data_IF_014333859147
#
_entry.id   IF_014333859147
#
_cell.length_a   1.000
_cell.length_b   1.000
_cell.length_c   1.000
_cell.angle_alpha   90.00
_cell.angle_beta   90.00
_cell.angle_gamma   90.00
#
_symmetry.space_group_name_H-M   'P 1'
#
loop_
_entity.id
_entity.type
_entity.pdbx_description
1 polymer ?
#
# COMPACT_ATOMS: atom_id res chain seq x y z
N UNK A 1 69.38 -18.99 20.76
CA UNK A 1 68.97 -18.00 20.27
C UNK A 1 67.92 -17.98 20.13
N UNK A 2 66.78 -18.60 20.98
CA UNK A 2 65.08 -18.60 20.40
C UNK A 2 64.80 -17.87 19.65
N UNK A 3 63.70 -17.71 18.42
CA UNK A 3 62.95 -16.67 18.36
C UNK A 3 61.88 -16.84 18.19
N UNK A 4 61.21 -16.23 19.21
CA UNK A 4 59.27 -16.00 19.31
C UNK A 4 58.82 -15.61 18.21
N UNK A 5 57.81 -16.66 17.35
CA UNK A 5 57.27 -15.76 16.32
C UNK A 5 55.80 -15.31 17.18
N UNK A 6 55.66 -14.55 17.44
CA UNK A 6 54.54 -13.59 18.09
C UNK A 6 53.45 -14.16 17.68
N UNK A 7 51.77 -14.15 17.66
CA UNK A 7 50.68 -14.67 17.46
C UNK A 7 50.03 -13.59 16.58
N UNK A 8 50.14 -13.97 15.04
CA UNK A 8 49.34 -12.92 13.93
C UNK A 8 47.84 -12.94 14.62
N UNK A 9 47.61 -11.56 14.53
CA UNK A 9 46.53 -11.03 14.84
C UNK A 9 45.44 -11.49 14.08
N UNK A 10 44.13 -11.64 14.29
CA UNK A 10 42.97 -12.39 13.45
C UNK A 10 42.46 -10.96 12.82
N UNK A 11 42.93 -10.60 11.38
CA UNK A 11 42.24 -9.57 10.72
C UNK A 11 41.05 -9.59 10.39
N UNK A 12 40.16 -8.92 11.19
CA UNK A 12 38.23 -9.58 11.13
C UNK A 12 38.35 -8.59 9.74
N UNK A 13 38.17 -9.11 8.54
CA UNK A 13 37.57 -8.53 7.97
C UNK A 13 36.38 -7.68 8.22
N UNK A 14 35.17 -6.60 7.56
CA UNK A 14 34.57 -6.57 7.50
C UNK A 14 33.52 -7.06 7.59
N UNK A 15 32.56 -6.91 8.31
CA UNK A 15 30.86 -7.86 9.17
C UNK A 15 30.41 -7.92 7.59
N UNK A 16 30.00 -9.14 7.20
CA UNK A 16 29.02 -9.60 6.19
C UNK A 16 28.00 -8.83 6.33
N UNK A 17 27.47 -8.00 5.77
CA UNK A 17 26.27 -6.95 5.39
C UNK A 17 25.57 -7.76 5.61
N UNK A 18 24.33 -7.40 7.11
CA UNK A 18 23.28 -8.33 7.33
C UNK A 18 22.41 -8.72 6.23
N UNK A 19 22.20 -9.99 5.91
CA UNK A 19 20.68 -10.33 4.98
C UNK A 19 19.45 -9.39 5.40
N UNK A 20 18.58 -8.73 4.37
CA UNK A 20 17.54 -8.36 4.99
C UNK A 20 16.42 -8.45 3.61
N UNK A 21 15.06 -8.67 4.28
CA UNK A 21 14.00 -7.91 2.82
C UNK A 21 14.14 -7.24 2.37
N UNK A 22 15.47 -6.13 2.64
CA UNK A 22 15.38 -4.78 1.94
C UNK A 22 16.65 -5.27 0.23
N UNK A 23 17.79 -5.92 1.25
CA UNK A 23 18.74 -6.21 0.36
C UNK A 23 18.66 -7.19 -0.98
N UNK A 24 17.72 -8.33 -0.58
CA UNK A 24 17.33 -9.21 -1.16
C UNK A 24 16.21 -8.45 -2.33
N UNK A 25 15.97 -7.75 -2.41
CA UNK A 25 14.47 -6.80 -2.97
C UNK A 25 15.67 -6.04 -3.49
N UNK A 26 17.01 -5.76 -3.24
CA UNK A 26 17.64 -5.06 -4.26
C UNK A 26 18.53 -5.86 -5.29
N UNK A 27 19.18 -6.96 -4.78
CA UNK A 27 19.49 -8.01 -5.67
C UNK A 27 18.89 -8.51 -6.99
N UNK A 28 17.54 -8.64 -6.23
CA UNK A 28 16.70 -9.22 -7.69
C UNK A 28 16.12 -7.94 -8.37
N UNK A 29 16.04 -7.02 -8.33
CA UNK A 29 15.66 -5.45 -8.56
C UNK A 29 16.55 -5.69 -10.28
N UNK A 30 17.85 -5.29 -8.97
CA UNK A 30 19.16 -4.79 -10.43
C UNK A 30 19.46 -6.37 -11.17
N UNK A 31 19.80 -7.60 -11.03
CA UNK A 31 19.89 -8.43 -11.63
C UNK A 31 19.02 -8.90 -12.70
N UNK A 32 17.17 -8.42 -12.70
CA UNK A 32 16.47 -8.44 -13.30
C UNK A 32 16.94 -7.66 -14.34
N UNK A 33 17.49 -6.34 -13.59
CA UNK A 33 17.62 -5.04 -15.18
C UNK A 33 18.70 -5.35 -15.76
N UNK A 34 19.88 -5.44 -14.73
CA UNK A 34 21.25 -6.17 -15.46
C UNK A 34 21.21 -7.04 -16.96
N UNK A 35 20.20 -8.11 -16.47
CA UNK A 35 20.08 -9.33 -17.50
C UNK A 35 19.36 -9.02 -18.56
N UNK A 36 19.10 -7.66 -18.92
CA UNK A 36 17.56 -7.68 -19.65
C UNK A 36 16.18 -8.56 -19.20
N UNK A 37 15.99 -8.69 -17.70
CA UNK A 37 14.92 -9.98 -18.22
C UNK A 37 13.24 -8.92 -17.94
N UNK A 38 13.76 -7.64 -17.49
CA UNK A 38 12.24 -6.95 -17.22
C UNK A 38 11.92 -6.81 -18.77
N UNK A 39 10.37 -7.00 -18.83
CA UNK A 39 9.36 -6.72 -19.28
C UNK A 39 8.46 -4.97 -19.13
N UNK A 40 8.15 -4.08 -19.65
CA UNK A 40 7.31 -2.88 -19.23
C UNK A 40 6.38 -2.49 -18.29
N UNK A 41 6.44 -2.32 -17.15
CA UNK A 41 6.91 -0.99 -16.85
C UNK A 41 8.46 -1.30 -16.47
N UNK A 42 9.27 -0.77 -17.04
CA UNK A 42 10.88 -0.54 -16.27
C UNK A 42 11.11 0.59 -15.50
N UNK A 43 11.99 1.34 -15.12
CA UNK A 43 13.02 0.22 -14.05
C UNK A 43 11.61 -1.29 -12.94
N UNK A 44 11.87 -2.07 -12.70
CA UNK A 44 11.45 -2.78 -11.39
C UNK A 44 11.43 -2.89 -10.43
N UNK A 45 12.28 -1.46 -10.08
CA UNK A 45 12.74 -1.27 -8.45
C UNK A 45 11.58 -0.74 -8.03
N UNK A 46 11.42 -1.07 -6.79
CA UNK A 46 9.97 -1.12 -5.69
C UNK A 46 8.98 -1.60 -6.53
N UNK A 47 8.83 -1.89 -7.39
CA UNK A 47 7.66 -2.79 -8.05
C UNK A 47 7.88 -4.05 -7.69
N UNK A 48 6.68 -5.14 -8.30
CA UNK A 48 6.50 -6.18 -8.24
C UNK A 48 6.91 -6.04 -9.92
N UNK A 49 7.91 -7.35 -10.13
CA UNK A 49 8.74 -7.40 -11.65
C UNK A 49 7.97 -7.93 -13.20
N UNK A 50 7.76 -6.74 -13.74
CA UNK A 50 7.39 -7.69 -15.33
C UNK A 50 8.15 -8.47 -16.18
N UNK A 51 8.55 -9.69 -16.29
CA UNK A 51 9.33 -10.24 -16.36
C UNK A 51 9.28 -10.94 -18.22
N UNK A 52 10.16 -11.19 -18.45
CA UNK A 52 10.34 -11.59 -20.06
C UNK A 52 9.66 -13.73 -19.39
N UNK A 53 8.97 -13.80 -20.63
CA UNK A 53 7.89 -15.19 -20.62
C UNK A 53 7.08 -14.92 -19.40
N UNK A 54 6.87 -13.89 -18.30
CA UNK A 54 5.56 -13.83 -17.56
C UNK A 54 3.92 -14.30 -18.08
N UNK A 55 4.10 -14.48 -19.39
CA UNK A 55 2.64 -15.12 -20.16
C UNK A 55 2.53 -16.59 -19.78
N UNK A 56 3.98 -17.16 -20.03
CA UNK A 56 3.85 -18.62 -20.11
C UNK A 56 3.94 -19.52 -18.45
N UNK A 57 4.59 -18.03 -17.48
CA UNK A 57 4.12 -18.61 -15.83
C UNK A 57 2.95 -18.21 -15.37
N UNK A 58 2.29 -17.55 -16.27
CA UNK A 58 0.91 -17.70 -16.29
C UNK A 58 -0.06 -18.36 -16.34
N UNK A 59 0.14 -18.93 -17.74
CA UNK A 59 -0.25 -20.21 -18.45
C UNK A 59 -0.49 -21.45 -17.84
N UNK A 60 0.20 -21.57 -17.01
CA UNK A 60 0.32 -22.57 -16.14
C UNK A 60 -0.13 -23.04 -14.68
N UNK A 61 -0.77 -21.85 -14.37
CA UNK A 61 -2.17 -21.87 -13.34
C UNK A 61 -3.20 -22.44 -14.20
N UNK A 62 -3.80 -22.75 -14.91
CA UNK A 62 -4.40 -23.65 -15.80
C UNK A 62 -4.83 -24.80 -15.17
N UNK A 63 -3.55 -25.02 -15.65
CA UNK A 63 -3.01 -26.78 -15.16
C UNK A 63 -3.77 -27.52 -13.54
N UNK A 64 -3.82 -26.09 -12.47
CA UNK A 64 -3.78 -26.53 -10.98
C UNK A 64 -5.59 -26.68 -11.23
N UNK A 65 -5.28 -28.36 -10.18
CA UNK A 65 -6.71 -28.52 -9.70
C UNK A 65 -7.42 -27.77 -8.26
N UNK A 66 -6.85 -26.79 -7.24
CA UNK A 66 -7.16 -25.31 -6.86
C UNK A 66 -7.68 -24.53 -7.83
N UNK A 67 -7.48 -24.03 -8.76
CA UNK A 67 -7.29 -23.28 -9.97
C UNK A 67 -9.12 -23.39 -10.64
N UNK A 68 -8.82 -24.98 -11.05
CA UNK A 68 -9.69 -25.46 -12.00
C UNK A 68 -11.15 -25.58 -11.08
N UNK A 69 -11.02 -26.15 -9.72
CA UNK A 69 -12.44 -25.84 -9.02
C UNK A 69 -12.57 -24.73 -8.69
N UNK A 70 -11.39 -23.18 -8.36
CA UNK A 70 -11.63 -22.15 -7.78
C UNK A 70 -13.10 -21.11 -8.78
N UNK A 71 -14.01 -20.57 -8.12
CA UNK A 71 -14.76 -19.40 -8.88
C UNK A 71 -14.84 -18.51 -8.51
N UNK A 72 -14.27 -18.04 -7.41
CA UNK A 72 -13.87 -16.52 -6.86
C UNK A 72 -12.34 -16.89 -6.86
N UNK A 73 -12.25 -15.63 -7.84
CA UNK A 73 -10.47 -15.60 -8.28
C UNK A 73 -9.70 -14.50 -7.74
N UNK A 74 -9.01 -13.76 -6.37
CA UNK A 74 -8.89 -13.19 -6.52
C UNK A 74 -7.30 -12.35 -6.89
N UNK A 75 -6.92 -11.54 -7.26
CA UNK A 75 -5.77 -10.88 -8.24
C UNK A 75 -5.25 -9.65 -7.82
N UNK A 76 -4.02 -9.11 -7.75
CA UNK A 76 -3.25 -7.97 -7.90
C UNK A 76 -3.45 -6.78 -9.03
N UNK A 77 -3.75 -5.87 -9.23
CA UNK A 77 -3.62 -5.13 -10.51
C UNK A 77 -2.20 -4.32 -10.95
N UNK A 78 -1.55 -4.97 -10.42
CA UNK A 78 0.23 -5.27 -10.66
C UNK A 78 -0.13 -5.86 -12.20
N UNK A 79 1.02 -5.29 -13.16
CA UNK A 79 1.51 -5.46 -14.58
C UNK A 79 1.43 -6.73 -14.46
N UNK A 80 2.49 -7.44 -14.09
CA UNK A 80 2.80 -9.11 -14.42
C UNK A 80 1.79 -10.49 -13.95
N UNK A 81 1.03 -9.54 -13.32
CA UNK A 81 -0.29 -10.72 -13.70
C UNK A 81 -1.45 -10.20 -14.22
N UNK A 82 -1.34 -9.58 -15.32
CA UNK A 82 -2.07 -9.30 -16.25
C UNK A 82 -3.02 -10.59 -17.17
N UNK A 83 -1.87 -11.36 -17.34
CA UNK A 83 -2.34 -12.23 -18.12
C UNK A 83 -2.49 -13.82 -17.33
N UNK A 84 -2.82 -13.68 -16.10
CA UNK A 84 -3.35 -13.97 -14.94
C UNK A 84 -4.83 -13.99 -14.77
N UNK A 85 -5.27 -12.43 -14.70
CA UNK A 85 -6.37 -11.64 -14.83
C UNK A 85 -7.32 -12.19 -16.13
N UNK A 86 -6.81 -12.23 -17.13
CA UNK A 86 -7.13 -12.30 -18.44
C UNK A 86 -7.47 -14.22 -18.44
N UNK A 87 -6.74 -15.33 -18.23
CA UNK A 87 -7.14 -16.29 -18.04
C UNK A 87 -7.87 -17.05 -17.13
N UNK A 88 -8.46 -15.77 -16.04
CA UNK A 88 -9.36 -16.35 -14.95
C UNK A 88 -10.62 -16.14 -15.82
N UNK A 89 -10.71 -14.99 -16.29
CA UNK A 89 -12.00 -14.29 -17.17
C UNK A 89 -12.35 -15.12 -17.95
N UNK A 90 -11.26 -15.63 -18.82
CA UNK A 90 -11.33 -16.29 -20.23
C UNK A 90 -11.64 -18.06 -19.80
N UNK A 91 -11.84 -18.27 -18.44
CA UNK A 91 -11.97 -19.85 -17.72
C UNK A 91 -13.36 -19.50 -17.01
N UNK A 92 -14.18 -18.21 -17.43
CA UNK A 92 -15.38 -17.94 -16.57
C UNK A 92 -15.62 -17.30 -15.40
N UNK A 93 -14.35 -17.49 -14.65
CA UNK A 93 -14.37 -17.44 -12.92
C UNK A 93 -14.37 -15.84 -13.15
N UNK A 94 -15.24 -15.47 -11.63
CA UNK A 94 -15.65 -14.38 -10.95
C UNK A 94 -13.91 -14.15 -10.64
N UNK A 95 -13.37 -13.04 -11.66
CA UNK A 95 -12.15 -12.27 -10.58
C UNK A 95 -12.63 -10.86 -10.10
N UNK A 96 -11.74 -11.10 -9.03
CA UNK A 96 -11.67 -9.90 -7.91
C UNK A 96 -10.68 -9.25 -8.04
N UNK A 97 -10.40 -7.95 -7.68
CA UNK A 97 -9.07 -7.34 -7.68
C UNK A 97 -9.17 -5.96 -6.83
N UNK A 98 -8.21 -5.98 -5.80
CA UNK A 98 -8.23 -5.28 -4.71
C UNK A 98 -8.86 -3.66 -5.26
N UNK A 99 -9.19 -2.68 -4.37
CA UNK A 99 -9.10 -1.43 -4.65
C UNK A 99 -7.84 -0.46 -4.30
N UNK A 100 -7.14 0.58 -5.10
CA UNK A 100 -5.58 1.09 -4.59
C UNK A 100 -5.89 1.66 -3.35
N UNK A 101 -5.07 1.03 -2.26
CA UNK A 101 -5.18 1.37 -1.07
C UNK A 101 -6.28 0.84 -0.17
N UNK A 102 -7.41 0.36 -0.80
CA UNK A 102 -8.67 -0.56 0.36
C UNK A 102 -9.47 0.83 0.19
N UNK A 103 -9.33 1.59 -0.10
CA UNK A 103 -10.02 3.44 0.46
C UNK A 103 -11.56 3.49 -0.22
N UNK A 104 -12.29 2.58 -0.87
CA UNK A 104 -13.59 2.82 -1.16
C UNK A 104 -14.56 1.93 -1.32
N UNK A 105 -13.86 0.43 -1.20
CA UNK A 105 -14.23 -1.01 -1.21
C UNK A 105 -13.04 -1.66 -0.87
N UNK A 106 -13.39 -3.54 -0.70
CA UNK A 106 -12.16 -4.18 -0.67
C UNK A 106 -11.46 -4.44 -1.93
N UNK A 107 -12.64 -4.69 -3.09
CA UNK A 107 -12.60 -5.24 -4.03
C UNK A 107 -13.38 -4.54 -5.39
N UNK A 108 -12.74 -4.93 -6.26
CA UNK A 108 -13.98 -4.68 -7.10
C UNK A 108 -13.62 -5.77 -7.99
N UNK A 109 -15.32 -6.13 -7.76
CA UNK A 109 -15.74 -7.49 -8.90
C UNK A 109 -15.38 -7.16 -10.61
N UNK A 110 -14.69 -7.30 -11.22
CA UNK A 110 -14.63 -6.69 -12.53
C UNK A 110 -15.96 -8.10 -13.57
N UNK A 111 -16.36 -7.25 -14.42
CA UNK A 111 -18.13 -6.93 -15.15
C UNK A 111 -17.15 -6.98 -16.58
N UNK A 112 -17.11 -8.17 -17.44
CA UNK A 112 -16.35 -8.10 -18.97
C UNK A 112 -18.13 -7.63 -19.30
N UNK A 113 -17.79 -7.23 -20.69
CA UNK A 113 -19.21 -6.65 -21.64
C UNK A 113 -20.23 -8.36 -21.75
N UNK A 114 -21.37 -8.13 -22.08
CA UNK A 114 -21.87 -9.08 -22.55
C UNK A 114 -21.58 -9.68 -24.24
N UNK A 115 -21.55 -11.30 -24.17
CA UNK A 115 -20.07 -11.57 -25.35
C UNK A 115 -19.33 -11.06 -25.41
N UNK A 116 -17.93 -10.97 -24.69
CA UNK A 116 -17.00 -10.57 -24.48
C UNK A 116 -16.27 -11.29 -25.01
N UNK A 117 -15.53 -11.06 -26.18
CA UNK A 117 -14.07 -11.86 -27.03
C UNK A 117 -13.31 -11.95 -25.92
N UNK A 118 -12.14 -12.75 -26.47
CA UNK A 118 -11.04 -13.26 -25.68
C UNK A 118 -10.26 -11.82 -26.01
N UNK A 119 -10.40 -11.21 -26.73
CA UNK A 119 -9.85 -9.39 -26.69
C UNK A 119 -10.54 -8.24 -26.08
N UNK A 120 -11.78 -8.19 -25.88
CA UNK A 120 -12.61 -7.75 -24.70
C UNK A 120 -11.81 -8.24 -23.19
N UNK A 121 -11.78 -9.38 -23.20
CA UNK A 121 -11.74 -10.01 -22.19
C UNK A 121 -9.85 -9.14 -21.16
N UNK A 122 -9.00 -9.30 -22.71
CA UNK A 122 -7.55 -9.03 -22.39
C UNK A 122 -7.88 -7.02 -22.16
N UNK A 123 -8.37 -6.43 -22.41
CA UNK A 123 -8.84 -5.10 -22.53
C UNK A 123 -9.22 -5.03 -20.73
N UNK A 124 -10.09 -5.96 -20.45
CA UNK A 124 -10.99 -6.16 -19.07
C UNK A 124 -9.39 -6.08 -18.44
N UNK A 125 -8.62 -7.05 -18.09
CA UNK A 125 -7.80 -7.52 -17.42
C UNK A 125 -6.45 -6.65 -17.39
N UNK A 126 -6.27 -5.59 -18.05
CA UNK A 126 -5.58 -3.93 -17.74
C UNK A 126 -6.23 -3.27 -16.66
N UNK A 127 -4.90 -2.61 -16.25
CA UNK A 127 -5.43 -1.65 -15.51
C UNK A 127 -6.46 -0.57 -15.56
N UNK A 128 -6.37 -0.03 -17.09
CA UNK A 128 -7.50 0.69 -17.20
C UNK A 128 -8.90 0.01 -17.23
N UNK A 129 -8.77 -1.28 -17.57
CA UNK A 129 -9.91 -1.99 -18.28
C UNK A 129 -10.37 -2.47 -16.72
N UNK A 130 -9.89 -2.28 -15.50
CA UNK A 130 -10.05 -2.71 -13.99
C UNK A 130 -10.98 -1.50 -13.79
N UNK A 131 -10.37 0.01 -13.98
CA UNK A 131 -10.98 1.11 -13.76
C UNK A 131 -12.45 1.23 -14.61
N UNK A 132 -12.41 0.60 -15.75
CA UNK A 132 -13.70 0.87 -16.76
C UNK A 132 -14.96 -0.49 -16.47
N UNK A 133 -14.15 -1.73 -16.12
CA UNK A 133 -15.33 -2.68 -16.09
C UNK A 133 -16.02 -3.31 -15.18
N UNK A 134 -15.37 -2.19 -13.95
CA UNK A 134 -15.93 -3.47 -12.38
C UNK A 134 -16.81 -2.63 -11.61
N UNK A 135 -16.92 -3.38 -10.55
CA UNK A 135 -18.18 -3.18 -9.80
C UNK A 135 -17.23 -3.17 -8.27
N UNK A 136 -17.69 -2.18 -7.70
CA UNK A 136 -17.25 -2.25 -5.95
C UNK A 136 -17.99 -3.32 -5.41
N UNK A 137 -17.32 -4.09 -4.45
CA UNK A 137 -17.96 -5.10 -3.78
C UNK A 137 -17.76 -4.32 -2.10
N UNK A 138 -18.63 -4.27 -1.94
CA UNK A 138 -19.24 -4.01 -0.38
C UNK A 138 -17.84 -4.65 1.03
N UNK A 139 -18.15 -4.45 1.83
CA UNK A 139 -17.70 -4.50 3.71
C UNK A 139 -18.61 -5.95 3.52
N UNK A 140 -20.01 -6.08 3.32
CA UNK A 140 -21.29 -6.93 3.83
C UNK A 140 -21.87 -7.85 2.98
N UNK A 141 -21.03 -7.17 1.71
CA UNK A 141 -21.01 -8.52 0.37
C UNK A 141 -20.26 -9.77 0.62
N UNK A 142 -20.52 -10.94 1.28
CA UNK A 142 -20.03 -11.94 2.18
C UNK A 142 -19.26 -13.38 1.13
N UNK A 143 -18.12 -12.08 -0.04
CA UNK A 143 -17.74 -13.32 -1.03
C UNK A 143 -16.30 -13.86 -0.78
N UNK A 144 -16.64 -15.34 -0.34
CA UNK A 144 -15.55 -16.16 -0.43
C UNK A 144 -14.73 -16.17 -1.39
N UNK A 145 -13.32 -16.27 -1.19
CA UNK A 145 -12.49 -16.13 -2.21
C UNK A 145 -11.74 -17.78 -1.94
N UNK A 146 -12.25 -18.44 -3.39
CA UNK A 146 -11.06 -19.67 -3.66
C UNK A 146 -9.92 -19.82 -4.02
N UNK A 147 -9.35 -18.96 -4.43
CA UNK A 147 -8.10 -18.77 -4.56
C UNK A 147 -7.28 -17.22 -5.14
N UNK A 148 -6.36 -16.93 -4.08
CA UNK A 148 -5.50 -15.84 -4.14
C UNK A 148 -4.43 -15.78 -5.01
N UNK A 149 -3.90 -14.87 -5.82
CA UNK A 149 -3.16 -14.87 -7.15
C UNK A 149 -2.01 -13.41 -6.65
N UNK A 150 -0.90 -13.15 -5.86
CA UNK A 150 -0.40 -12.73 -5.45
C UNK A 150 0.96 -12.39 -6.67
N UNK A 151 1.65 -11.06 -6.48
CA UNK A 151 3.00 -10.60 -6.79
C UNK A 151 4.10 -10.35 -6.17
N UNK A 152 5.35 -11.12 -6.34
CA UNK A 152 6.35 -11.25 -5.43
C UNK A 152 7.74 -10.61 -6.15
N UNK A 153 8.96 -10.24 -5.15
CA UNK A 153 9.71 -9.73 -5.80
C UNK A 153 10.80 -11.30 -5.72
N UNK A 154 10.34 -11.33 -4.28
CA UNK A 154 11.19 -12.93 -4.14
C UNK A 154 10.30 -14.31 -3.51
N UNK A 155 10.70 -15.53 -3.77
CA UNK A 155 10.18 -16.17 -3.24
C UNK A 155 10.93 -17.38 -2.92
N UNK A 156 10.34 -18.72 -1.59
CA UNK A 156 11.71 -19.49 -1.81
C UNK A 156 10.90 -20.72 -1.81
N UNK A 157 11.42 -21.90 -2.23
CA UNK A 157 10.39 -23.62 -2.17
C UNK A 157 10.11 -24.06 -0.65
N UNK A 158 10.65 -23.33 0.12
CA UNK A 158 10.01 -23.54 1.30
C UNK A 158 8.63 -22.75 1.13
N UNK A 159 7.97 -21.94 0.47
CA UNK A 159 6.95 -21.48 0.59
C UNK A 159 7.11 -19.71 1.23
N UNK A 160 8.47 -19.24 0.97
CA UNK A 160 8.28 -17.95 1.74
C UNK A 160 8.43 -16.48 0.58
N UNK A 161 8.06 -16.14 1.06
CA UNK A 161 7.88 -14.95 0.13
C UNK A 161 8.29 -13.37 0.89
N UNK A 162 8.61 -12.54 -0.29
CA UNK A 162 9.16 -10.85 -0.12
C UNK A 162 8.48 -10.45 -1.52
N UNK A 163 7.54 -9.53 -0.78
CA UNK A 163 6.85 -8.53 -1.73
C UNK A 163 7.88 -7.30 -1.87
N UNK A 164 7.09 -6.02 -2.65
CA UNK A 164 8.00 -5.06 -2.68
C UNK A 164 8.27 -4.20 -1.54
N UNK A 165 7.98 -4.52 -0.66
CA UNK A 165 8.39 -3.71 0.66
C UNK A 165 6.60 -2.69 1.31
N UNK A 166 5.87 -2.37 1.25
CA UNK A 166 4.95 -1.68 1.59
C UNK A 166 3.91 -2.12 2.42
N UNK A 167 4.18 -3.56 2.42
CA UNK A 167 3.08 -4.63 3.47
C UNK A 167 1.56 -4.87 3.37
N UNK A 168 1.26 -3.89 1.98
CA UNK A 168 -0.42 -4.04 1.80
C UNK A 168 -0.65 -5.13 1.01
N UNK A 169 -0.01 -6.29 0.84
CA UNK A 169 -0.18 -7.51 0.36
C UNK A 169 -0.59 -8.07 1.73
N UNK A 170 0.26 -8.05 2.26
CA UNK A 170 -0.10 -8.82 3.68
C UNK A 170 -1.24 -8.22 4.92
N UNK A 171 -1.35 -7.47 4.72
CA UNK A 171 -2.57 -6.13 5.51
C UNK A 171 -3.88 -6.76 4.73
N UNK A 172 -3.99 -7.18 3.47
CA UNK A 172 -5.01 -7.34 2.86
C UNK A 172 -5.44 -8.62 2.89
N UNK A 173 -4.75 -9.56 3.08
CA UNK A 173 -4.74 -11.30 3.67
C UNK A 173 -5.34 -11.08 4.96
N UNK A 174 -4.67 -10.35 5.96
CA UNK A 174 -5.41 -10.04 7.04
C UNK A 174 -6.47 -9.37 7.40
N UNK A 175 -6.75 -8.72 6.83
CA UNK A 175 -8.43 -7.87 6.39
C UNK A 175 -8.89 -9.05 5.78
N UNK A 176 -8.50 -10.06 4.98
CA UNK A 176 -9.59 -10.79 4.45
C UNK A 176 -10.04 -12.09 5.34
N UNK A 177 -9.13 -12.47 6.01
CA UNK A 177 -9.51 -13.69 7.19
C UNK A 177 -10.57 -12.72 8.29
N UNK A 178 -10.04 -11.76 8.60
CA UNK A 178 -10.62 -10.52 10.01
C UNK A 178 -12.07 -10.80 8.67
N UNK A 179 -12.70 -10.77 7.57
CA UNK A 179 -13.93 -10.93 7.18
C UNK A 179 -14.47 -12.17 6.78
N UNK A 180 -13.71 -13.66 6.92
CA UNK A 180 -14.31 -14.72 6.85
C UNK A 180 -13.97 -15.04 5.44
N UNK A 181 -13.37 -13.91 4.76
CA UNK A 181 -13.56 -14.03 2.74
C UNK A 181 -12.55 -14.98 2.40
N UNK A 182 -11.72 -14.85 3.23
CA UNK A 182 -10.59 -16.68 3.06
C UNK A 182 -10.63 -17.49 4.28
N UNK A 183 -9.85 -18.69 4.30
CA UNK A 183 -9.27 -19.58 5.26
C UNK A 183 -8.16 -19.53 5.01
N UNK A 184 -7.54 -20.42 6.19
CA UNK A 184 -6.05 -20.81 6.49
C UNK A 184 -5.88 -21.70 4.98
N UNK A 185 -7.18 -22.56 4.21
CA UNK A 185 -6.98 -23.57 3.63
C UNK A 185 -7.06 -23.06 1.97
N UNK A 186 -7.12 -21.55 2.30
CA UNK A 186 -7.48 -20.75 0.73
C UNK A 186 -6.38 -20.93 -0.12
N UNK A 187 -5.81 -21.28 -1.46
CA UNK A 187 -4.72 -21.36 -1.80
C UNK A 187 -4.38 -20.27 -2.89
N UNK A 188 -3.00 -19.87 -1.99
CA UNK A 188 -2.40 -18.61 -2.47
C UNK A 188 -1.00 -19.18 -3.78
N UNK A 189 -1.02 -18.49 -4.96
CA UNK A 189 -0.42 -18.60 -6.15
C UNK A 189 0.47 -17.49 -6.16
N UNK A 190 1.90 -17.94 -6.59
CA UNK A 190 2.52 -16.59 -6.93
C UNK A 190 3.29 -16.78 -8.46
N UNK A 191 3.52 -15.90 -9.21
CA UNK A 191 4.42 -16.01 -10.95
C UNK A 191 4.82 -14.93 -10.90
N UNK A 192 6.23 -15.23 -11.12
CA UNK A 192 7.61 -14.89 -10.81
C UNK A 192 8.77 -15.72 -12.36
N UNK A 193 9.83 -14.70 -12.53
CA UNK A 193 10.75 -15.59 -12.91
C UNK A 193 11.69 -16.25 -12.41
N UNK A 194 12.24 -17.55 -12.97
CA UNK A 194 13.01 -18.29 -12.46
C UNK A 194 14.45 -17.85 -11.21
N UNK A 195 14.55 -16.88 -11.81
CA UNK A 195 15.98 -15.87 -10.96
C UNK A 195 15.54 -15.26 -9.49
N UNK A 196 13.92 -15.84 -9.75
CA UNK A 196 13.08 -14.83 -8.15
C UNK A 196 12.86 -16.14 -7.21
N UNK A 197 13.22 -17.26 -7.45
CA UNK A 197 12.68 -18.05 -6.58
C UNK A 197 14.37 -18.64 -6.00
N UNK A 198 14.66 -18.25 -5.04
CA UNK A 198 15.68 -18.29 -4.05
C UNK A 198 15.62 -18.79 -2.70
N UNK A 199 16.36 -19.32 -2.10
CA UNK A 199 16.70 -19.67 -0.22
C UNK A 199 16.14 -18.38 0.38
N UNK A 200 15.46 -18.18 1.23
CA UNK A 200 14.83 -16.57 1.78
C UNK A 200 15.50 -17.28 3.49
N UNK A 201 16.20 -16.37 4.33
CA UNK A 201 16.38 -16.65 5.30
C UNK A 201 15.27 -16.85 6.44
N UNK A 202 14.95 -17.55 7.12
CA UNK A 202 13.89 -18.10 8.51
C UNK A 202 13.73 -17.29 9.32
N UNK A 203 14.59 -16.46 9.88
CA UNK A 203 14.20 -15.18 10.74
C UNK A 203 14.22 -13.88 9.81
N UNK A 204 13.97 -13.86 8.57
CA UNK A 204 13.35 -12.80 7.75
C UNK A 204 11.81 -13.06 7.53
N UNK A 205 11.14 -14.08 7.92
CA UNK A 205 9.90 -14.22 8.02
C UNK A 205 8.81 -14.03 9.03
N UNK A 206 7.98 -13.50 9.04
CA UNK A 206 7.52 -12.97 10.66
C UNK A 206 6.16 -13.64 10.32
N UNK A 207 5.42 -13.44 11.67
CA UNK A 207 4.04 -13.87 11.81
C UNK A 207 2.94 -13.27 11.18
N UNK A 208 3.29 -12.29 10.15
CA UNK A 208 2.42 -11.44 9.68
C UNK A 208 3.21 -11.51 8.00
N UNK A 209 4.29 -11.94 7.82
CA UNK A 209 4.35 -11.98 6.01
C UNK A 209 2.86 -13.49 5.71
N UNK A 210 2.62 -12.67 4.16
CA UNK A 210 1.99 -14.28 3.72
C UNK A 210 2.50 -15.41 2.86
N UNK A 211 2.98 -16.33 3.45
CA UNK A 211 3.23 -17.52 2.85
C UNK A 211 2.20 -18.13 1.72
N UNK A 212 3.04 -18.51 0.57
CA UNK A 212 2.71 -18.99 -0.60
C UNK A 212 2.51 -21.10 -1.25
N UNK A 213 1.53 -21.52 -1.48
CA UNK A 213 1.02 -22.62 -1.72
C UNK A 213 1.66 -23.32 -3.05
N UNK A 214 2.11 -22.42 -3.83
CA UNK A 214 2.26 -22.50 -5.22
C UNK A 214 3.11 -21.47 -5.66
N UNK A 215 4.43 -21.60 -6.44
CA UNK A 215 5.07 -20.94 -7.45
C UNK A 215 5.15 -21.29 -8.91
N UNK A 216 4.87 -20.31 -9.59
CA UNK A 216 4.67 -20.79 -10.85
C UNK A 216 5.70 -19.79 -11.85
N UNK A 217 6.89 -20.50 -12.46
CA UNK A 217 8.06 -19.98 -13.28
C UNK A 217 7.88 -20.00 -14.61
N UNK A 218 8.28 -19.74 -15.65
CA UNK A 218 8.63 -19.99 -16.81
C UNK A 218 9.15 -21.12 -17.27
N UNK A 219 10.15 -21.68 -16.49
CA UNK A 219 10.18 -23.03 -16.55
C UNK A 219 9.70 -24.18 -16.07
N UNK A 220 8.90 -24.00 -14.39
CA UNK A 220 8.35 -25.40 -13.60
C UNK A 220 7.52 -24.56 -13.06
N UNK A 221 6.38 -25.36 -12.24
CA UNK A 221 5.67 -25.66 -11.65
C UNK A 221 5.65 -26.05 -9.85
N UNK A 222 5.98 -25.16 -8.75
CA UNK A 222 6.60 -25.54 -7.98
C UNK A 222 5.34 -25.65 -6.58
N UNK A 223 4.74 -26.90 -6.22
CA UNK A 223 3.89 -26.89 -4.81
C UNK A 223 4.90 -27.11 -3.39
N UNK A 224 4.76 -25.83 -2.76
CA UNK A 224 5.79 -25.27 -1.73
C UNK A 224 5.51 -26.15 -0.56
N UNK A 225 4.56 -26.78 -0.22
CA UNK A 225 4.21 -27.27 1.12
C UNK A 225 4.74 -26.90 2.23
N UNK A 226 4.22 -25.61 2.51
CA UNK A 226 4.84 -24.66 3.28
C UNK A 226 4.35 -24.74 4.73
N UNK A 227 5.37 -25.00 5.88
CA UNK A 227 4.98 -25.82 7.25
C UNK A 227 4.54 -24.39 7.99
N UNK A 228 4.52 -23.22 7.64
CA UNK A 228 4.28 -22.03 8.72
C UNK A 228 2.58 -21.73 8.76
N UNK A 229 2.30 -21.45 9.49
CA UNK A 229 0.77 -21.04 8.98
C UNK A 229 1.04 -19.89 8.41
N UNK A 230 -0.29 -19.53 7.63
CA UNK A 230 -0.67 -18.33 7.17
C UNK A 230 -1.18 -17.49 8.17
N UNK A 231 -1.09 -16.05 8.21
CA UNK A 231 -1.39 -15.11 9.02
C UNK A 231 -3.18 -14.93 9.49
N UNK A 232 -3.71 -14.95 10.66
CA UNK A 232 -4.86 -15.76 11.12
C UNK A 232 -5.52 -14.50 11.24
N UNK A 233 -5.37 -12.99 10.92
CA UNK A 233 -6.31 -12.02 11.14
C UNK A 233 -5.09 -10.95 11.03
N UNK A 234 -6.03 -9.51 11.39
CA UNK A 234 -5.37 -8.25 11.70
C UNK A 234 -4.31 -8.33 12.80
N UNK A 235 -2.90 -8.31 12.66
CA UNK A 235 -2.19 -8.02 14.57
C UNK A 235 -2.41 -6.86 14.70
N UNK A 236 -3.27 -6.39 15.39
CA UNK A 236 -2.98 -4.47 16.10
C UNK A 236 -2.19 -3.75 16.52
N UNK A 237 -1.30 -5.20 16.91
CA UNK A 237 -0.23 -4.52 18.12
C UNK A 237 1.16 -4.15 16.95
N UNK A 238 0.59 -4.02 15.47
CA UNK A 238 1.79 -4.30 14.58
C UNK A 238 1.02 -3.03 13.94
N UNK A 239 -0.44 -2.51 13.93
CA UNK A 239 -1.07 -1.40 12.91
C UNK A 239 -0.89 -0.27 14.00
N UNK A 240 0.27 0.39 13.14
CA UNK A 240 0.65 1.89 13.85
C UNK A 240 -1.03 2.86 13.62
N UNK A 241 -0.46 4.73 13.91
CA UNK A 241 -1.42 5.42 13.94
C UNK A 241 -1.16 5.99 12.55
N UNK A 242 -0.02 6.15 11.25
CA UNK A 242 -0.09 6.27 10.00
C UNK A 242 -0.92 5.02 9.22
N UNK A 243 -0.88 3.99 9.55
CA UNK A 243 -1.32 2.96 8.37
C UNK A 243 -3.01 3.30 8.77
N UNK A 244 -3.69 3.13 10.08
CA UNK A 244 -4.76 3.91 9.96
C UNK A 244 -5.39 4.94 9.22
N UNK A 245 -4.50 5.46 8.52
CA UNK A 245 -4.81 6.70 7.71
C UNK A 245 -4.75 6.85 6.60
N UNK A 246 -3.81 5.60 6.33
CA UNK A 246 -3.31 5.17 4.64
C UNK A 246 -4.59 4.13 4.36
N UNK A 247 -4.67 3.55 5.05
CA UNK A 247 -5.89 2.36 4.94
C UNK A 247 -7.24 2.75 5.98
N UNK A 248 -8.09 3.16 5.35
CA UNK A 248 -9.28 4.10 6.73
C UNK A 248 -10.05 3.00 6.64
N UNK A 249 -10.65 1.37 5.93
CA UNK A 249 -10.86 0.44 6.11
C UNK A 249 -10.48 0.05 7.48
N UNK A 250 -10.02 -0.18 7.74
CA UNK A 250 -9.34 -0.80 9.01
C UNK A 250 -9.73 -0.25 10.14
N UNK A 251 -10.14 1.10 10.26
CA UNK A 251 -11.05 1.87 11.30
C UNK A 251 -12.38 0.94 11.43
N UNK A 252 -12.72 0.95 10.78
CA UNK A 252 -14.40 -0.17 10.74
C UNK A 252 -14.09 -1.92 11.00
N UNK A 253 -12.59 -2.36 10.41
CA UNK A 253 -12.65 -3.44 10.87
C UNK A 253 -12.17 -3.69 12.30
N UNK A 254 -11.51 -2.66 13.03
CA UNK A 254 -11.20 -2.38 14.58
C UNK A 254 -12.61 -2.42 15.22
N UNK A 255 -13.30 -1.30 14.57
CA UNK A 255 -14.61 -1.50 15.61
C UNK A 255 -15.68 -2.65 15.42
N UNK A 256 -15.54 -3.30 14.09
CA UNK A 256 -16.10 -4.97 14.63
C UNK A 256 -15.51 -5.81 15.26
N UNK A 257 -14.24 -5.77 15.31
CA UNK A 257 -13.44 -7.01 16.13
C UNK A 257 -13.37 -6.52 17.41
N UNK A 258 -13.23 -5.43 17.84
CA UNK A 258 -14.03 -4.39 19.57
C UNK A 258 -15.22 -5.11 19.70
N UNK A 259 -16.05 -4.89 18.99
CA UNK A 259 -17.44 -5.08 19.03
C UNK A 259 -17.67 -7.06 19.40
N UNK A 260 -16.75 -7.48 18.80
CA UNK A 260 -17.03 -8.70 18.78
C UNK A 260 -15.52 -9.53 20.31
N UNK A 261 -15.47 -8.29 20.90
CA UNK A 261 -14.57 -8.64 22.33
C UNK A 261 -13.50 -9.09 22.22
N UNK A 262 -12.88 -8.57 21.11
CA UNK A 262 -11.28 -9.38 20.63
C UNK A 262 -10.49 -8.30 21.12
N UNK A 263 -8.79 -7.99 21.35
CA UNK A 263 -8.05 -7.33 21.19
C UNK A 263 -7.46 -6.53 20.15
N UNK A 264 -8.05 -4.96 20.03
CA UNK A 264 -7.38 -4.12 19.13
C UNK A 264 -6.60 -3.28 19.22
N UNK A 265 -5.47 -3.42 21.00
CA UNK A 265 -4.74 -2.23 21.07
C UNK A 265 -3.64 -2.07 19.61
N UNK A 266 -3.35 -0.93 19.46
CA UNK A 266 -2.65 -0.47 18.37
C UNK A 266 -1.18 0.12 18.83
N UNK A 267 -0.40 -0.04 17.70
CA UNK A 267 1.12 0.01 18.51
C UNK A 267 1.19 1.82 18.93
N UNK A 268 1.42 1.83 20.03
CA UNK A 268 2.13 2.99 20.21
C UNK A 268 3.10 3.93 20.11
N UNK A 269 2.80 4.77 19.82
CA UNK A 269 3.99 5.93 19.49
C UNK A 269 4.84 6.23 20.07
N UNK A 270 6.35 5.87 20.33
CA UNK A 270 7.15 5.73 21.98
C UNK A 270 7.83 4.20 22.23
N UNK A 271 6.74 3.20 21.58
CA UNK A 271 7.14 1.85 22.13
C UNK A 271 8.24 1.41 21.12
N UNK A 272 9.33 1.48 21.20
CA UNK A 272 10.57 1.24 20.46
C UNK A 272 10.74 -0.07 19.68
N UNK A 273 11.27 0.21 18.54
CA UNK A 273 11.59 -0.99 17.52
C UNK A 273 12.71 -1.47 18.50
N UNK A 274 12.43 -2.88 18.42
CA UNK A 274 13.49 -3.47 18.35
C UNK A 274 14.02 -4.17 17.10
N UNK A 275 13.97 -3.12 16.22
CA UNK A 275 14.69 -3.74 14.66
C UNK A 275 14.45 -2.45 13.88
N UNK A 276 15.29 -1.37 14.71
CA UNK A 276 15.79 -0.21 13.44
C UNK A 276 17.31 0.11 14.16
N UNK A 277 18.80 -0.32 13.49
CA UNK A 277 19.92 -0.23 14.02
C UNK A 277 20.01 0.97 14.73
N UNK A 278 20.44 1.29 16.02
CA UNK A 278 21.23 2.61 16.30
C UNK A 278 22.79 2.44 16.19
N UNK A 279 23.44 3.69 15.50
CA UNK A 279 24.92 4.10 15.32
C UNK A 279 25.26 4.69 16.51
N UNK A 280 26.51 4.63 16.85
CA UNK A 280 27.57 5.86 17.31
C UNK A 280 27.75 4.96 18.97
N UNK A 281 28.97 5.30 19.28
CA UNK A 281 29.68 5.08 20.45
C UNK A 281 29.59 6.01 21.64
N UNK A 282 29.79 5.66 22.84
CA UNK A 282 30.86 6.72 23.41
C UNK A 282 30.40 7.22 24.83
N UNK A 283 30.77 6.78 26.22
CA UNK A 283 31.49 7.05 26.84
C UNK A 283 30.36 7.83 28.14
N UNK A 284 29.89 8.14 29.18
CA UNK A 284 30.60 7.42 30.62
C UNK A 284 29.66 7.45 31.55
N UNK A 285 30.11 6.77 32.94
CA UNK A 285 29.62 6.67 33.80
C UNK A 285 28.49 6.83 34.85
N UNK A 286 28.34 6.95 36.05
CA UNK A 286 27.57 5.97 37.15
C UNK A 286 27.91 7.49 38.56
N UNK A 287 26.54 7.56 39.62
CA UNK A 287 25.89 6.44 39.84
C UNK A 287 24.44 7.21 41.02
N UNK A 288 23.15 6.41 40.57
CA UNK A 288 22.56 6.66 41.68
C UNK A 288 22.24 8.13 42.75
N UNK A 289 21.07 8.11 42.87
CA UNK A 289 20.02 8.52 43.88
C UNK A 289 18.98 7.59 44.39
N UNK A 290 18.37 7.30 45.84
CA UNK A 290 17.35 6.74 45.99
C UNK A 290 16.54 7.39 47.12
N UNK A 291 14.99 6.61 46.78
CA UNK A 291 13.78 7.61 47.57
C UNK A 291 12.91 8.29 46.97
N UNK A 292 11.15 7.94 47.45
CA UNK A 292 11.12 7.13 48.06
C UNK A 292 9.36 6.62 48.07
N UNK A 293 8.74 5.85 48.87
CA UNK A 293 7.46 5.43 48.75
C UNK A 293 6.55 6.52 49.23
N UNK A 294 4.99 6.36 48.31
CA UNK A 294 3.85 6.78 49.74
C UNK A 294 2.56 5.79 49.36
N UNK A 295 1.75 4.72 49.89
CA UNK A 295 0.26 4.44 50.34
C UNK A 295 -0.16 6.07 50.74
N UNK A 296 -1.48 5.88 50.53
CA UNK A 296 -2.80 4.65 50.22
C UNK A 296 -3.69 5.25 49.67
N UNK A 297 -5.12 5.26 49.75
CA UNK A 297 -5.82 4.24 50.17
C UNK A 297 -7.13 3.94 49.29
N UNK A 298 -8.10 3.12 50.20
CA UNK A 298 -9.22 2.56 50.09
C UNK A 298 -10.56 4.09 49.66
N UNK A 299 -11.62 3.59 48.60
CA UNK A 299 -13.27 4.16 48.66
C UNK A 299 -13.74 4.10 48.03
N UNK A 300 -15.31 2.64 48.14
CA UNK A 300 -16.25 2.57 47.86
C UNK A 300 -17.64 1.78 48.82
N UNK A 301 -18.76 1.48 48.76
CA UNK A 301 -19.48 1.80 47.16
C UNK A 301 -20.90 2.23 47.70
N UNK A 302 -22.11 2.20 46.73
CA UNK A 302 -23.03 2.46 46.59
C UNK A 302 -23.86 4.16 46.89
N UNK A 303 -24.89 4.01 46.20
CA UNK A 303 -26.01 3.65 46.08
C UNK A 303 -27.06 3.86 45.16
N UNK A 304 -27.83 3.48 44.39
CA UNK A 304 -29.11 4.19 43.88
C UNK A 304 -30.28 4.59 44.49
N UNK A 305 -31.41 5.40 44.41
CA UNK A 305 -32.81 5.21 43.37
C UNK A 305 -33.10 6.42 42.73
N UNK A 306 -33.85 5.95 41.16
CA UNK A 306 -34.95 5.81 40.77
C UNK A 306 -36.10 7.18 40.64
N UNK A 307 -36.31 7.19 39.10
CA UNK A 307 -37.30 7.97 39.05
C UNK A 307 -37.96 7.67 37.54
N UNK A 308 -38.81 7.14 36.12
CA UNK A 308 -40.18 7.23 36.39
C UNK A 308 -41.15 8.77 35.75
N UNK A 309 -40.59 8.40 34.43
CA UNK A 309 -42.64 8.54 33.97
C UNK A 309 -42.45 8.17 32.18
N UNK A 310 -43.19 7.24 31.96
CA UNK A 310 -44.40 7.19 31.44
C UNK A 310 -44.67 7.40 29.74
N UNK A 311 -45.15 6.32 29.28
CA UNK A 311 -45.36 6.17 28.03
C UNK A 311 -47.17 7.11 28.18
N UNK A 312 -47.84 7.01 27.20
CA UNK A 312 -48.46 6.64 25.59
C UNK A 312 -49.82 7.61 24.95
N UNK A 313 -50.45 7.32 24.12
CA UNK A 313 -50.29 5.97 23.02
C UNK A 313 -50.71 6.94 21.55
N UNK A 314 -50.46 6.82 20.27
CA UNK A 314 -51.54 6.88 19.10
C UNK A 314 -51.84 8.18 18.57
N UNK A 315 -52.49 8.24 17.53
CA UNK A 315 -53.32 7.44 16.44
C UNK A 315 -52.81 7.95 15.34
N UNK A 316 -53.58 6.90 14.13
CA UNK A 316 -52.77 7.38 12.53
C UNK A 316 -54.07 7.51 11.80
N UNK A 317 -53.57 8.01 10.19
CA UNK A 317 -54.56 7.76 9.51
C UNK A 317 -53.76 8.00 8.28
N UNK A 318 -54.93 7.66 7.04
CA UNK A 318 -53.73 7.10 5.47
C UNK A 318 -54.15 8.68 4.50
N UNK A 319 -53.32 8.99 3.49
CA UNK A 319 -53.52 8.88 2.30
C UNK A 319 -52.15 9.06 1.39
N UNK A 320 -52.38 8.95 0.39
CA UNK A 320 -51.66 9.35 -1.07
C UNK A 320 -50.31 10.33 -0.66
N UNK A 321 -49.53 11.22 -1.45
CA UNK A 321 -49.06 10.51 -2.99
C UNK A 321 -47.73 10.75 -3.34
N UNK A 322 -47.38 10.49 -4.43
CA UNK A 322 -46.10 11.00 -5.20
C UNK A 322 -44.66 10.43 -5.04
N UNK A 323 -43.92 10.28 -6.05
CA UNK A 323 -42.34 10.06 -5.75
C UNK A 323 -41.54 10.92 -5.85
N UNK A 324 -40.22 10.60 -5.14
CA UNK A 324 -39.47 11.47 -5.52
C UNK A 324 -37.45 10.49 -5.74
N UNK A 325 -36.93 10.60 -6.41
CA UNK A 325 -35.60 10.05 -6.94
C UNK A 325 -34.67 10.58 -5.89
N UNK A 326 -34.11 9.38 -4.86
CA UNK A 326 -33.05 9.34 -3.70
C UNK A 326 -31.87 9.27 -3.53
N UNK A 327 -31.69 10.07 -5.06
CA UNK A 327 -30.54 9.74 -5.28
C UNK A 327 -29.26 10.63 -3.55
N UNK A 328 -28.83 9.82 -3.00
CA UNK A 328 -28.04 10.38 -2.16
C UNK A 328 -26.88 11.51 -2.51
N UNK A 329 -27.04 12.57 -2.77
CA UNK A 329 -25.64 13.42 -3.18
C UNK A 329 -24.87 13.57 -2.41
N UNK A 330 -23.85 12.75 -2.83
CA UNK A 330 -22.15 12.75 -2.58
C UNK A 330 -21.56 14.23 -2.27
N UNK A 331 -21.41 14.94 -1.27
CA UNK A 331 -20.82 16.14 -0.76
C UNK A 331 -20.01 16.15 -1.52
N UNK A 332 -19.44 17.62 -2.19
CA UNK A 332 -18.86 17.99 -3.06
C UNK A 332 -17.25 18.04 -2.30
N UNK A 333 -16.06 17.53 -2.88
CA UNK A 333 -14.86 18.02 -2.37
C UNK A 333 -14.65 19.19 -1.55
N UNK A 334 -14.27 19.09 -0.60
CA UNK A 334 -14.07 21.03 0.66
C UNK A 334 -13.28 21.68 -0.79
N UNK A 335 -14.06 22.99 -0.51
CA UNK A 335 -13.07 23.36 -1.77
C UNK A 335 -11.77 24.08 -1.08
N UNK A 336 -10.65 24.14 -2.20
CA UNK A 336 -9.38 24.67 -1.53
C UNK A 336 -9.49 26.59 -1.69
N UNK A 337 -9.12 26.80 -0.25
CA UNK A 337 -9.10 28.16 0.24
C UNK A 337 -7.91 28.34 -0.39
N UNK A 338 -7.58 30.11 -1.42
CA UNK A 338 -7.36 30.36 -2.20
C UNK A 338 -6.09 31.12 -1.38
N UNK A 339 -6.70 31.46 -0.48
CA UNK A 339 -5.79 32.49 0.66
C UNK A 339 -4.53 31.44 1.51
N UNK A 340 -5.29 30.38 1.67
CA UNK A 340 -4.21 29.21 2.57
C UNK A 340 -3.66 28.05 1.27
N UNK A 341 -3.40 28.86 -0.02
CA UNK A 341 -2.60 27.61 -1.08
C UNK A 341 -1.68 28.97 -1.40
N UNK A 342 -0.32 28.04 -1.87
CA UNK A 342 0.78 28.49 -2.26
C UNK A 342 0.59 28.04 -3.18
N UNK A 343 0.90 27.91 -5.15
CA UNK A 343 1.70 27.90 -6.14
C UNK A 343 3.36 27.51 -6.06
N UNK A 344 3.89 26.42 -6.22
CA UNK A 344 5.43 26.58 -6.61
C UNK A 344 5.22 25.70 -8.03
N UNK A 345 6.59 26.50 -8.88
CA UNK A 345 6.29 26.27 -10.21
C UNK A 345 8.07 26.60 -10.65
N UNK A 346 8.05 25.47 -12.01
CA UNK A 346 9.59 25.63 -12.66
C UNK A 346 9.99 24.29 -11.67
N UNK A 347 9.22 23.56 -11.23
CA UNK A 347 10.20 22.33 -10.65
C UNK A 347 10.70 21.25 -11.55
N UNK A 348 12.12 21.02 -11.84
CA UNK A 348 12.25 20.20 -12.57
C UNK A 348 11.74 18.64 -12.49
N UNK A 349 11.55 18.59 -13.72
CA UNK A 349 10.73 17.16 -14.30
C UNK A 349 11.54 15.45 -13.96
N UNK A 350 12.74 15.88 -13.29
CA UNK A 350 13.83 15.09 -12.24
C UNK A 350 13.78 15.28 -10.76
N UNK A 351 13.21 16.27 -10.23
CA UNK A 351 12.88 16.22 -8.85
C UNK A 351 11.49 15.24 -8.65
N UNK A 352 11.72 14.53 -7.73
CA UNK A 352 11.14 13.22 -6.95
C UNK A 352 10.46 14.51 -5.58
N UNK A 353 8.72 14.00 -5.49
CA UNK A 353 7.72 14.36 -4.54
C UNK A 353 8.65 13.50 -3.34
N UNK A 354 9.48 13.19 -2.82
CA UNK A 354 10.24 12.78 -1.95
C UNK A 354 11.33 13.68 -1.34
N UNK A 355 11.92 14.10 -2.17
CA UNK A 355 13.13 14.91 -2.56
C UNK A 355 12.44 16.52 -2.01
N UNK A 356 11.77 17.01 -2.80
CA UNK A 356 10.85 18.02 -2.91
C UNK A 356 10.45 18.15 -1.14
N UNK A 357 9.75 17.31 -0.49
CA UNK A 357 9.52 16.99 0.60
C UNK A 357 10.61 17.15 1.65
N UNK A 358 11.55 16.52 1.75
CA UNK A 358 12.57 16.48 2.36
C UNK A 358 13.04 18.31 2.38
N UNK A 359 13.69 19.03 1.26
CA UNK A 359 13.86 19.57 1.24
C UNK A 359 12.50 20.75 1.85
N UNK A 360 11.18 20.89 1.89
CA UNK A 360 10.38 21.29 2.55
C UNK A 360 10.48 21.47 4.18
N UNK A 361 10.54 20.01 4.45
CA UNK A 361 11.04 19.83 5.93
C UNK A 361 12.52 20.36 6.68
N UNK A 362 13.40 20.09 6.19
CA UNK A 362 14.55 21.05 6.43
C UNK A 362 14.46 22.50 6.24
N UNK A 363 13.66 22.76 5.82
CA UNK A 363 13.53 24.71 5.29
C UNK A 363 12.39 24.68 6.92
N UNK A 364 12.20 24.16 7.28
CA UNK A 364 10.68 24.20 8.28
C UNK A 364 9.75 24.82 7.73
N UNK A 365 9.03 23.97 6.54
CA UNK A 365 7.93 24.85 5.61
C UNK A 365 6.97 23.67 5.95
N UNK A 366 5.52 23.43 6.68
CA UNK A 366 5.32 22.62 7.16
C UNK A 366 3.72 22.83 6.51
N UNK A 367 3.40 22.41 5.80
CA UNK A 367 2.21 22.47 4.75
C UNK A 367 1.19 20.97 5.17
N UNK A 368 0.14 21.81 5.36
CA UNK A 368 -1.08 20.39 5.60
C UNK A 368 -1.49 19.27 4.94
N UNK A 369 -1.17 20.02 3.47
CA UNK A 369 -0.99 19.17 2.33
C UNK A 369 -0.42 19.71 1.24
N UNK A 370 0.36 18.54 0.52
CA UNK A 370 1.15 18.80 -0.55
C UNK A 370 -0.06 18.08 -1.71
N UNK A 371 -0.10 18.81 -3.26
CA UNK A 371 -0.90 18.27 -4.18
C UNK A 371 0.20 18.37 -5.32
N UNK A 372 0.98 17.52 -5.77
CA UNK A 372 2.30 17.36 -6.27
C UNK A 372 1.57 17.24 -7.99
N UNK A 373 2.27 17.78 -8.87
CA UNK A 373 2.32 17.37 -10.09
C UNK A 373 3.35 17.61 -10.84
N UNK A 374 4.57 17.01 -10.12
CA UNK A 374 6.09 17.25 -10.87
C UNK A 374 6.53 17.01 -12.49
N UNK A 375 5.32 16.14 -12.90
CA UNK A 375 4.97 15.84 -14.60
C UNK A 375 4.70 16.92 -15.29
N UNK A 376 4.37 17.94 -15.13
CA UNK A 376 3.54 19.41 -15.38
C UNK A 376 4.96 20.50 -14.36
N UNK A 377 5.96 20.32 -14.05
CA UNK A 377 6.78 21.00 -13.02
C UNK A 377 6.28 22.21 -12.18
N UNK A 378 5.16 21.52 -11.21
CA UNK A 378 4.48 22.08 -10.21
C UNK A 378 4.19 21.47 -9.55
N UNK A 379 3.79 21.94 -8.17
CA UNK A 379 2.82 21.72 -6.86
C UNK A 379 1.96 22.59 -6.36
N UNK A 380 0.89 22.21 -5.64
CA UNK A 380 0.59 23.31 -4.51
C UNK A 380 0.56 22.74 -2.92
N UNK A 381 0.46 23.88 -2.13
CA UNK A 381 0.85 23.94 -0.67
C UNK A 381 -0.27 24.36 0.00
N UNK A 382 -0.88 23.80 0.93
CA UNK A 382 -2.31 24.03 1.50
C UNK A 382 -1.94 23.94 3.36
N UNK A 383 -2.10 25.57 3.49
CA UNK A 383 -1.69 25.47 4.87
C UNK A 383 -2.61 25.41 5.59
N UNK A 384 -2.66 25.82 7.26
CA UNK A 384 -3.66 25.99 7.90
C UNK A 384 -4.42 27.58 8.60
N UNK A 385 -3.67 28.16 8.27
CA UNK A 385 -3.16 29.70 8.95
C UNK A 385 -2.53 30.19 7.74
N UNK A 386 -2.87 31.70 7.80
CA UNK A 386 -2.50 32.62 6.55
C UNK A 386 -1.08 33.12 7.15
N UNK A 387 -0.72 33.17 8.19
CA UNK A 387 0.84 33.60 8.53
C UNK A 387 1.75 32.31 8.02
N UNK A 388 1.52 31.30 8.31
CA UNK A 388 2.48 30.05 7.60
C UNK A 388 2.61 30.33 5.93
N UNK A 389 1.79 31.10 4.85
CA UNK A 389 1.44 30.87 3.61
C UNK A 389 2.60 31.94 3.26
N UNK A 390 2.88 33.33 4.19
CA UNK A 390 3.86 34.42 3.96
C UNK A 390 5.06 34.02 4.07
N UNK A 391 5.22 33.10 5.30
CA UNK A 391 6.65 32.51 5.86
C UNK A 391 7.17 31.11 4.86
N UNK A 392 6.31 30.39 4.15
CA UNK A 392 6.50 29.74 3.30
C UNK A 392 7.20 30.52 2.31
N UNK A 393 6.33 31.38 1.80
CA UNK A 393 6.09 31.95 0.62
C UNK A 393 7.80 32.59 0.50
N UNK A 394 8.73 33.52 1.22
CA UNK A 394 9.67 33.94 1.56
C UNK A 394 10.71 32.80 1.18
N UNK A 395 10.53 31.86 2.10
CA UNK A 395 11.31 30.82 1.98
C UNK A 395 11.53 29.78 0.97
N UNK A 396 10.57 29.43 0.20
CA UNK A 396 10.67 29.08 -1.04
C UNK A 396 11.02 29.55 -1.84
N UNK A 397 11.57 31.24 -1.72
CA UNK A 397 11.95 32.02 -3.34
C UNK A 397 13.10 31.72 -3.01
N UNK A 398 13.89 31.52 -2.07
CA UNK A 398 15.55 31.65 -1.71
C UNK A 398 16.12 29.79 -2.09
N UNK A 399 15.27 28.96 -2.19
CA UNK A 399 15.40 27.68 -2.32
C UNK A 399 15.91 27.72 -3.45
N UNK A 400 17.07 26.68 -4.15
CA UNK A 400 17.04 25.79 -4.81
C UNK A 400 16.74 24.24 -5.16
N UNK A 401 16.16 23.59 -6.27
CA UNK A 401 16.16 22.25 -6.21
C UNK A 401 16.32 21.93 -7.54
N UNK A 402 17.78 21.18 -7.34
CA UNK A 402 18.61 20.95 -8.06
C UNK A 402 18.78 21.59 -9.39
N UNK A 403 19.62 22.72 -8.91
CA UNK A 403 20.36 23.39 -9.73
C UNK A 403 19.52 24.01 -10.50
N UNK A 404 17.98 24.35 -9.91
CA UNK A 404 16.97 25.37 -10.49
C UNK A 404 15.93 26.03 -9.43
N UNK A 405 16.04 27.48 -9.41
CA UNK A 405 15.31 28.12 -8.12
C UNK A 405 13.90 28.08 -9.03
N UNK A 406 12.45 27.90 -7.66
CA UNK A 406 11.63 28.14 -8.19
C UNK A 406 11.07 28.74 -8.36
N UNK A 407 9.85 28.80 -8.61
CA UNK A 407 8.49 30.63 -8.80
C UNK A 407 7.58 30.02 -8.13
N UNK A 408 7.06 31.43 -7.07
CA UNK A 408 6.72 31.13 -5.36
C UNK A 408 5.01 31.84 -6.20
N UNK A 409 3.90 31.29 -5.96
CA UNK A 409 2.71 32.47 -5.73
C UNK A 409 1.52 31.69 -4.99
N UNK A 410 0.97 33.16 -4.62
CA UNK A 410 -0.72 32.57 -3.79
C UNK A 410 -1.09 32.50 -5.03
N UNK A 411 -2.22 31.39 -5.00
CA UNK A 411 -3.01 31.10 -5.79
C UNK A 411 -4.06 31.86 -6.46
N UNK A 412 -4.06 32.66 -7.77
CA UNK A 412 -5.22 33.36 -7.54
C UNK A 412 -6.51 33.09 -7.64
N UNK A 413 -7.74 32.31 -7.04
CA UNK A 413 -8.66 31.95 -7.14
C UNK A 413 -8.41 30.44 -7.64
N UNK A 414 -10.01 30.43 -7.64
CA UNK A 414 -10.34 29.02 -8.42
C UNK A 414 -10.31 28.95 -9.92
N UNK A 415 -10.33 29.76 -10.21
CA UNK A 415 -10.28 29.80 -11.73
C UNK A 415 -8.45 29.88 -12.18
N UNK A 416 -8.12 30.33 -11.77
CA UNK A 416 -6.25 29.94 -11.99
C UNK A 416 -5.98 28.71 -11.24
N UNK A 417 -6.70 28.18 -10.09
CA UNK A 417 -6.02 26.72 -9.96
C UNK A 417 -6.96 25.42 -10.77
N UNK A 418 -8.22 25.85 -11.62
CA UNK A 418 -8.46 25.04 -12.57
C UNK A 418 -8.27 25.03 -13.90
N UNK A 419 -7.72 26.39 -14.04
CA UNK A 419 -6.65 26.60 -15.38
C UNK A 419 -5.63 26.09 -15.26
N UNK A 420 -4.75 26.19 -14.23
CA UNK A 420 -2.97 25.46 -14.09
C UNK A 420 -3.59 24.14 -13.92
N UNK A 421 -4.67 23.37 -13.57
CA UNK A 421 -5.18 22.12 -13.75
C UNK A 421 -5.72 21.47 -15.00
N UNK A 422 -5.75 22.62 -15.95
CA UNK A 422 -6.58 22.19 -17.10
C UNK A 422 -5.43 22.70 -18.69
N UNK A 423 -4.52 23.49 -18.29
CA UNK A 423 -2.85 23.40 -18.84
C UNK A 423 -2.00 22.00 -19.44
N UNK A 424 -3.49 20.90 -19.66
CA UNK A 424 -2.06 19.90 -20.48
C UNK A 424 -3.59 19.39 -21.27
N UNK A 425 -3.97 20.20 -22.51
CA UNK A 425 -4.67 19.40 -23.42
C UNK A 425 -4.27 20.90 -24.64
N UNK A 426 -3.47 21.28 -24.87
CA UNK A 426 -2.63 22.07 -26.49
C UNK A 426 -1.42 21.60 -26.70
N UNK A 427 -0.34 22.05 -25.93
CA UNK A 427 0.82 21.98 -26.28
C UNK A 427 1.65 20.35 -26.28
N UNK A 428 0.90 19.86 -26.69
CA UNK A 428 1.99 18.33 -27.34
C UNK A 428 1.67 17.52 -28.14
N UNK A 429 1.73 18.50 -29.44
CA UNK A 429 2.01 17.67 -30.72
C UNK A 429 2.97 18.63 -31.86
N UNK A 430 4.30 17.91 -31.37
CA UNK A 430 5.41 18.59 -32.09
C UNK A 430 5.00 18.81 -34.01
N UNK A 431 5.13 18.85 -35.11
CA UNK A 431 4.42 19.25 -36.31
C UNK A 431 5.39 17.92 -37.20
N UNK A 432 4.66 17.20 -37.56
CA UNK A 432 5.31 16.26 -39.01
C UNK A 432 5.31 18.11 -40.35
N UNK A 433 6.80 18.57 -40.27
CA UNK A 433 6.91 19.05 -41.38
C UNK A 433 8.47 19.47 -41.74
N UNK A 434 8.73 17.95 -42.85
CA UNK A 434 9.78 18.04 -43.38
C UNK A 434 9.74 17.15 -44.35
N UNK A 435 9.23 17.52 -46.25
CA UNK A 435 9.23 16.65 -46.99
C UNK A 435 8.79 17.20 -48.04
N UNK A 436 9.33 18.03 -48.89
CA UNK A 436 9.68 18.08 -50.67
C UNK A 436 11.87 17.94 -50.32
#
# INVERSE_FOLDING_TARGET
MESEAGPGEDIKGPPATAVTKWSIRQQIWDHIEKNDLANFPRPVHHRIPNFKNAAAAAEKITALKPFQQARFVKVNPDKPQENVRFLIMEAGKTLLVPTPRLRTGLFNRITPPAGANKQALRTCATRQGIDKHSIPVGLDDMVKIDLVVCGSVAVSRKGYRIGKGEGFGDMEWAMLVTMGAVTPDTVIVTTVHDCQVIDIPDDLVESHDITVDWILTPTEVIQTNCQRPKPQGIIWSKVGAEMLQQIPILRKLRQKEMAAGKDVQIKVEGESAKDVGKTADGKSEEPAKEKGRRRQRRGKPRERPTSEKKREPEVADTSNNQASDGKARRKPPREMDPSLTLWVGKLSGSLRVSDFKSHLHESNINPSRVIWKGNRGFAFLLFKEAGAVDEAAKKLQDLDFSGKKVTVERAKGREDMETRRSLEKADSNPEEENAE
#
